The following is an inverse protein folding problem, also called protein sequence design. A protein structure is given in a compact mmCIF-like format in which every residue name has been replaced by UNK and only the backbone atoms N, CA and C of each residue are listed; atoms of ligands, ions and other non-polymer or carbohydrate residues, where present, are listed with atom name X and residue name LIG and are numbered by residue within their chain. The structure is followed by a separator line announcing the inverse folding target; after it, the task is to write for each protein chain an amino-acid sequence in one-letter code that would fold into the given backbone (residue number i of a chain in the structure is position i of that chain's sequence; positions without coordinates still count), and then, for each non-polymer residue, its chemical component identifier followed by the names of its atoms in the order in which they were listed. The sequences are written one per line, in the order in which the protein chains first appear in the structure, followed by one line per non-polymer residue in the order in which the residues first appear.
data_IF_479399785669
#
_entry.id   IF_479399785669
#
_cell.length_a   1.000
_cell.length_b   1.000
_cell.length_c   1.000
_cell.angle_alpha   90.00
_cell.angle_beta   90.00
_cell.angle_gamma   90.00
#
_symmetry.space_group_name_H-M   'P 1'
#
loop_
_entity.id
_entity.type
_entity.pdbx_description
1 polymer ?
#
# COMPACT_ATOMS: atom_id res chain seq x y z
N UNK A 1 -1.49 -14.59 -8.47
CA UNK A 1 -1.37 -14.68 -7.17
C UNK A 1 -3.17 -14.66 -6.74
N UNK A 2 -3.48 -15.55 -6.66
CA UNK A 2 -4.88 -15.89 -6.27
C UNK A 2 -5.20 -15.15 -4.36
N UNK A 3 -6.57 -14.42 -4.50
CA UNK A 3 -6.74 -13.91 -3.22
C UNK A 3 -6.72 -14.46 -2.12
N UNK A 4 -6.30 -16.24 -2.02
CA UNK A 4 -6.40 -17.49 -0.80
C UNK A 4 -5.10 -17.18 -0.50
N UNK A 5 -4.29 -16.76 -1.39
CA UNK A 5 -2.68 -16.44 -0.82
C UNK A 5 -2.40 -15.68 -0.29
N UNK A 6 -2.98 -14.52 0.10
CA UNK A 6 -3.31 -13.17 0.82
C UNK A 6 -3.27 -13.47 2.19
N UNK A 7 -3.99 -14.28 2.71
CA UNK A 7 -4.14 -14.69 4.08
C UNK A 7 -3.05 -15.28 4.82
N UNK A 8 -2.31 -16.22 4.33
CA UNK A 8 -0.84 -16.22 5.17
C UNK A 8 -0.44 -15.03 5.11
N UNK A 9 -0.06 -14.11 4.23
CA UNK A 9 -0.05 -12.47 4.64
C UNK A 9 -0.27 -11.80 6.13
N UNK A 10 -1.73 -12.00 6.07
CA UNK A 10 -2.26 -11.32 7.07
C UNK A 10 -2.07 -11.90 8.09
N UNK A 11 -2.06 -13.05 8.06
CA UNK A 11 -2.06 -14.34 9.75
C UNK A 11 -0.16 -13.75 10.12
N UNK A 12 0.44 -13.26 9.15
CA UNK A 12 1.71 -13.27 9.23
C UNK A 12 1.43 -11.62 10.16
N UNK A 13 0.91 -10.55 9.38
CA UNK A 13 0.70 -9.18 10.07
C UNK A 13 0.02 -9.41 11.84
N UNK A 14 -1.10 -10.25 11.90
CA UNK A 14 -2.14 -10.28 13.03
C UNK A 14 -1.18 -10.93 14.09
N UNK A 15 -0.22 -11.81 13.79
CA UNK A 15 0.83 -12.48 14.47
C UNK A 15 1.82 -11.51 14.82
N UNK A 16 2.70 -10.72 14.24
CA UNK A 16 3.01 -9.37 14.52
C UNK A 16 3.09 -8.20 15.43
N UNK A 17 1.65 -8.42 15.52
CA UNK A 17 0.81 -7.17 16.07
C UNK A 17 -0.12 -7.75 17.25
N UNK A 18 -0.03 -8.81 17.62
CA UNK A 18 -1.03 -9.38 18.23
C UNK A 18 -1.00 -8.88 19.83
N UNK A 19 -0.10 -8.05 20.41
CA UNK A 19 0.61 -7.78 21.23
C UNK A 19 -0.36 -6.29 22.15
N UNK A 20 -0.50 -5.51 20.80
CA UNK A 20 -1.60 -4.11 20.64
C UNK A 20 -2.82 -4.01 20.94
N UNK A 21 -2.89 -3.22 21.23
CA UNK A 21 -4.96 -2.79 21.06
C UNK A 21 -5.32 -3.28 19.68
N UNK A 22 -6.85 -3.32 19.64
CA UNK A 22 -7.19 -3.56 18.31
C UNK A 22 -7.19 -2.61 17.82
N UNK A 23 -6.73 -2.83 16.53
CA UNK A 23 -6.77 -1.72 15.43
C UNK A 23 -8.17 -1.52 14.72
N UNK A 24 -8.60 -0.29 13.97
CA UNK A 24 -9.95 0.26 13.94
C UNK A 24 -10.44 -1.26 12.37
N UNK A 25 -9.41 -1.36 12.05
CA UNK A 25 -9.85 -2.62 10.95
C UNK A 25 -8.76 -3.39 11.84
N UNK A 26 -9.53 -5.50 11.71
CA UNK A 26 -8.93 -6.28 12.09
C UNK A 26 -9.13 -7.39 11.07
N UNK A 27 -8.93 -8.44 10.93
CA UNK A 27 -8.75 -9.54 9.91
C UNK A 27 -9.55 -10.99 10.98
N UNK A 28 -10.25 -11.67 10.16
CA UNK A 28 -10.55 -12.76 10.51
C UNK A 28 -10.16 -13.66 9.83
N UNK A 29 -8.91 -14.53 9.49
CA UNK A 29 -8.62 -15.08 8.91
C UNK A 29 -9.35 -16.64 8.97
N UNK A 30 -9.92 -16.84 9.55
CA UNK A 30 -11.14 -18.11 9.16
C UNK A 30 -11.86 -17.91 8.65
N UNK A 31 -12.59 -16.52 8.83
CA UNK A 31 -13.90 -16.53 7.64
C UNK A 31 -13.49 -15.69 6.65
N UNK A 32 -12.06 -15.50 6.56
CA UNK A 32 -11.81 -14.09 5.47
C UNK A 32 -12.67 -13.05 5.24
N UNK A 33 -12.49 -12.24 6.16
CA UNK A 33 -13.21 -11.35 5.85
C UNK A 33 -12.41 -9.94 6.66
N UNK A 34 -12.93 -8.84 7.11
CA UNK A 34 -12.90 -8.06 7.00
C UNK A 34 -14.13 -7.41 8.15
N UNK A 35 -13.45 -6.74 9.25
CA UNK A 35 -13.95 -6.39 10.54
C UNK A 35 -13.89 -5.09 10.56
N UNK A 36 -14.79 -4.31 11.12
CA UNK A 36 -13.77 -2.62 11.85
C UNK A 36 -14.73 -2.77 12.92
N UNK A 37 -14.22 -1.77 13.81
CA UNK A 37 -14.70 -1.30 15.20
C UNK A 37 -15.65 -0.45 14.98
N UNK A 38 -16.84 -0.38 15.79
CA UNK A 38 -18.09 0.32 15.41
C UNK A 38 -17.43 2.01 16.23
N UNK A 39 -18.38 3.05 15.15
CA UNK A 39 -17.95 4.38 15.61
C UNK A 39 -18.16 4.69 16.94
N UNK A 40 -19.20 4.30 17.45
CA UNK A 40 -20.21 4.46 18.66
C UNK A 40 -19.05 3.69 19.60
N UNK A 41 -18.53 2.49 19.48
CA UNK A 41 -17.71 1.90 20.82
C UNK A 41 -16.74 2.76 21.32
N UNK A 42 -16.52 2.42 22.59
CA UNK A 42 -15.77 3.10 23.74
C UNK A 42 -14.46 2.99 23.16
N UNK A 43 -13.29 1.51 22.67
CA UNK A 43 -12.54 1.02 21.84
C UNK A 43 -12.03 2.13 20.85
N UNK A 44 -13.54 2.41 19.70
CA UNK A 44 -12.68 3.24 18.81
C UNK A 44 -12.73 4.56 19.19
N UNK A 45 -13.55 5.12 20.21
CA UNK A 45 -13.43 6.03 20.49
C UNK A 45 -11.83 6.82 20.89
N UNK A 46 -11.53 5.83 22.05
CA UNK A 46 -9.82 6.22 22.57
C UNK A 46 -8.87 5.81 21.52
N UNK A 47 -9.58 4.87 20.57
CA UNK A 47 -8.20 4.52 19.35
C UNK A 47 -8.23 6.19 18.45
N UNK A 48 -8.92 6.72 17.87
CA UNK A 48 -9.64 7.84 17.22
C UNK A 48 -9.11 8.95 18.06
N UNK A 49 -8.99 8.95 19.06
CA UNK A 49 -8.81 10.01 20.04
C UNK A 49 -6.99 10.18 20.43
N UNK A 50 -6.86 9.13 20.74
CA UNK A 50 -4.90 8.70 21.08
C UNK A 50 -4.07 8.97 19.61
N UNK A 51 -4.48 8.34 19.30
CA UNK A 51 -3.74 7.94 17.67
C UNK A 51 -2.97 9.03 17.18
N UNK A 52 -4.41 9.48 16.34
CA UNK A 52 -3.88 10.95 15.56
C UNK A 52 -3.62 11.97 16.32
N UNK A 53 -3.68 11.85 17.64
CA UNK A 53 -3.38 13.40 18.35
C UNK A 53 -1.83 12.85 19.09
N UNK A 54 -1.59 11.86 18.94
CA UNK A 54 0.08 11.44 19.36
C UNK A 54 0.54 11.26 18.09
N UNK A 55 0.53 11.52 17.00
CA UNK A 55 0.79 11.29 15.81
C UNK A 55 1.08 12.83 15.15
N UNK A 56 0.13 13.87 15.38
CA UNK A 56 -0.02 15.15 15.01
C UNK A 56 1.07 15.34 16.40
N UNK A 57 1.31 15.54 17.49
CA UNK A 57 2.15 15.98 18.49
C UNK A 57 3.37 15.56 18.38
N UNK A 58 3.90 14.23 17.93
CA UNK A 58 5.19 14.06 17.06
C UNK A 58 5.29 14.61 16.10
N UNK A 59 5.28 14.84 14.96
CA UNK A 59 4.79 15.54 13.76
C UNK A 59 5.06 17.36 13.99
N UNK A 60 4.66 18.18 14.65
CA UNK A 60 4.46 19.35 15.60
C UNK A 60 5.74 19.33 16.20
N UNK A 61 6.53 18.27 17.01
CA UNK A 61 7.60 17.99 17.83
C UNK A 61 8.79 18.15 16.83
N UNK A 62 8.60 17.43 15.92
CA UNK A 62 9.79 17.11 14.85
C UNK A 62 9.87 18.43 14.19
N UNK A 63 8.81 19.09 13.43
CA UNK A 63 8.96 20.32 12.96
C UNK A 63 9.30 21.32 13.93
N UNK A 64 8.92 21.44 15.32
CA UNK A 64 9.71 22.56 16.61
C UNK A 64 11.39 21.99 16.34
N UNK A 65 11.61 20.83 16.03
CA UNK A 65 13.01 20.70 16.18
C UNK A 65 13.87 20.76 15.22
N UNK A 66 13.10 20.64 13.89
CA UNK A 66 13.67 21.37 12.72
C UNK A 66 13.75 22.95 12.91
N UNK A 67 12.72 23.53 13.09
CA UNK A 67 12.49 25.25 13.41
C UNK A 67 13.91 25.69 14.23
N UNK A 68 14.23 24.84 15.25
CA UNK A 68 14.88 25.48 16.45
C UNK A 68 16.37 25.13 16.24
N UNK A 69 16.41 23.54 15.54
CA UNK A 69 17.61 23.66 14.65
C UNK A 69 18.33 25.22 14.17
N UNK A 70 17.46 25.50 13.01
CA UNK A 70 17.42 26.34 11.85
C UNK A 70 17.86 27.72 12.43
N UNK A 71 16.86 27.80 13.46
CA UNK A 71 16.92 29.66 14.20
C UNK A 71 18.05 29.20 15.85
N UNK A 72 18.65 28.27 16.14
CA UNK A 72 19.33 28.67 17.05
C UNK A 72 20.56 29.17 17.03
N UNK A 73 20.70 30.32 17.60
CA UNK A 73 22.09 31.24 17.24
C UNK A 73 23.01 30.50 18.34
N UNK A 74 23.26 29.93 18.82
CA UNK A 74 23.88 30.01 20.72
C UNK A 74 24.47 28.24 19.84
N UNK A 75 25.60 28.04 20.08
CA UNK A 75 26.56 26.97 20.35
C UNK A 75 26.47 26.33 19.05
N UNK A 76 26.89 26.04 17.82
CA UNK A 76 27.21 25.55 17.00
C UNK A 76 27.42 24.30 17.06
N UNK A 77 27.20 22.85 17.11
CA UNK A 77 27.63 21.79 17.98
C UNK A 77 28.27 21.49 16.11
N UNK A 78 29.14 20.25 16.22
CA UNK A 78 30.05 19.78 15.04
C UNK A 78 29.58 19.94 14.10
N UNK A 79 29.54 19.95 12.61
CA UNK A 79 28.65 20.00 11.35
C UNK A 79 27.78 18.50 11.37
N UNK A 80 29.11 17.49 12.09
CA UNK A 80 28.38 16.32 12.37
C UNK A 80 27.20 15.95 12.53
N UNK A 81 27.31 16.92 14.27
CA UNK A 81 26.16 16.86 14.90
C UNK A 81 24.50 17.13 14.35
N UNK A 82 24.65 18.81 13.65
CA UNK A 82 23.81 19.35 13.03
C UNK A 82 23.12 18.51 12.08
N UNK A 83 24.41 18.48 11.11
CA UNK A 83 23.67 17.21 9.94
C UNK A 83 22.77 16.13 10.46
N UNK A 84 23.40 15.25 11.14
CA UNK A 84 22.76 13.83 12.22
C UNK A 84 21.18 14.57 12.79
N UNK A 85 21.51 15.23 13.80
CA UNK A 85 19.82 16.19 14.43
C UNK A 85 19.06 15.94 12.88
N UNK A 86 19.23 16.89 12.30
CA UNK A 86 18.63 17.46 10.93
C UNK A 86 18.47 16.75 10.21
N UNK A 87 18.90 15.72 9.78
CA UNK A 87 18.53 14.34 8.74
C UNK A 87 17.67 13.62 9.63
N UNK A 88 18.07 13.44 11.18
CA UNK A 88 16.94 12.57 11.66
C UNK A 88 15.90 12.91 12.20
N UNK A 89 15.64 14.37 12.31
CA UNK A 89 14.66 15.28 12.54
C UNK A 89 13.28 15.43 11.11
N UNK A 90 14.49 15.32 10.02
CA UNK A 90 13.45 15.19 8.42
C UNK A 90 12.64 14.17 8.38
N UNK A 91 13.53 12.84 8.81
CA UNK A 91 12.75 11.65 8.44
C UNK A 91 12.00 11.49 9.69
N UNK A 92 12.03 11.72 10.89
CA UNK A 92 10.85 11.75 11.53
C UNK A 92 9.52 12.43 11.70
N UNK A 93 9.75 13.71 10.94
CA UNK A 93 8.88 14.82 10.25
C UNK A 93 8.09 14.23 9.10
N UNK A 94 8.73 13.36 7.99
CA UNK A 94 8.20 12.56 6.95
C UNK A 94 7.17 11.55 7.35
N UNK A 95 8.34 10.70 8.50
CA UNK A 95 7.49 9.03 8.82
C UNK A 95 5.99 9.89 10.05
N UNK A 96 5.86 10.95 10.53
CA UNK A 96 4.63 11.42 11.49
C UNK A 96 3.85 11.76 10.28
N UNK A 97 4.23 12.58 9.79
CA UNK A 97 3.15 13.04 8.33
C UNK A 97 1.93 12.14 7.81
N UNK A 98 3.32 10.97 7.59
CA UNK A 98 2.69 9.48 6.85
C UNK A 98 1.51 8.67 7.45
N UNK A 99 2.29 8.88 9.05
CA UNK A 99 1.38 8.05 9.83
C UNK A 99 0.24 8.80 10.51
N UNK A 100 0.24 9.92 10.64
CA UNK A 100 -0.62 10.93 10.75
C UNK A 100 -2.09 10.68 9.64
N UNK A 101 -1.46 10.97 8.44
CA UNK A 101 -2.47 10.69 6.98
C UNK A 101 -2.88 9.21 6.97
N UNK A 102 -2.03 8.77 7.59
CA UNK A 102 -2.82 7.36 7.67
C UNK A 102 -3.90 6.78 8.07
N UNK A 103 -3.21 7.36 9.57
CA UNK A 103 -4.46 7.31 10.35
C UNK A 103 -5.66 8.36 10.93
N UNK A 104 -5.50 9.63 9.72
CA UNK A 104 -6.67 10.12 9.57
C UNK A 104 -7.61 9.92 8.27
N UNK A 105 -6.83 8.37 7.39
CA UNK A 105 -7.22 7.83 6.28
C UNK A 105 -8.48 6.45 6.52
N UNK A 106 -7.56 6.24 7.97
CA UNK A 106 -7.76 4.62 8.18
C UNK A 106 -9.60 5.17 9.10
N UNK A 107 -9.21 6.43 9.89
CA UNK A 107 -11.10 6.92 10.46
C UNK A 107 -12.02 7.28 9.69
N UNK A 108 -11.35 7.84 8.09
CA UNK A 108 -12.34 8.16 6.79
C UNK A 108 -12.90 6.89 6.09
N UNK A 109 -12.18 5.80 6.30
CA UNK A 109 -12.23 4.92 4.79
C UNK A 109 -12.51 3.60 5.55
N UNK A 110 -12.42 3.60 6.74
CA UNK A 110 -12.25 1.85 7.37
C UNK A 110 -13.60 1.39 7.13
N UNK A 111 -14.82 1.79 7.52
CA UNK A 111 -16.33 1.00 6.88
C UNK A 111 -16.33 0.62 5.80
N UNK A 112 -16.09 1.72 5.11
CA UNK A 112 -16.39 1.67 3.22
C UNK A 112 -15.26 0.79 2.97
N UNK A 113 -13.61 0.41 3.28
CA UNK A 113 -12.99 -0.44 3.22
C UNK A 113 -13.09 -2.10 3.88
N UNK A 114 -14.12 -2.11 4.97
CA UNK A 114 -14.53 -3.01 5.29
C UNK A 114 -15.68 -3.65 4.36
N UNK A 115 -16.66 -3.22 4.24
CA UNK A 115 -17.66 -2.75 3.28
C UNK A 115 -17.73 -3.82 2.14
N UNK A 116 -16.61 -2.55 1.40
CA UNK A 116 -15.97 -3.10 -0.31
C UNK A 116 -15.10 -4.60 -0.53
N UNK A 117 -14.51 -4.57 0.52
CA UNK A 117 -13.34 -5.39 0.46
C UNK A 117 -14.40 -6.80 1.09
N UNK A 118 -15.56 -6.91 1.90
CA UNK A 118 -16.35 -8.03 2.01
C UNK A 118 -17.08 -8.37 1.06
N UNK A 119 -17.62 -6.91 0.30
CA UNK A 119 -18.68 -7.53 -0.81
C UNK A 119 -18.28 -8.16 -2.18
N UNK A 120 -16.60 -7.53 -2.32
CA UNK A 120 -15.49 -8.00 -3.25
C UNK A 120 -15.24 -9.20 -3.40
N UNK A 121 -15.06 -9.89 -2.17
CA UNK A 121 -14.76 -11.27 -1.63
C UNK A 121 -16.05 -12.55 -1.89
N UNK A 122 -17.31 -11.42 -1.86
CA UNK A 122 -18.78 -12.44 -1.80
C UNK A 122 -18.93 -12.64 -3.42
N UNK A 123 -19.03 -11.02 -3.96
CA UNK A 123 -19.04 -11.05 -5.55
C UNK A 123 -18.13 -11.82 -6.45
N UNK A 124 -17.02 -12.16 -5.77
CA UNK A 124 -15.68 -13.14 -6.54
C UNK A 124 -16.41 -14.97 -6.17
N UNK A 125 -17.09 -15.11 -4.92
CA UNK A 125 -17.27 -16.23 -4.49
C UNK A 125 -18.88 -16.64 -5.57
N UNK A 126 -19.49 -15.38 -5.85
CA UNK A 126 -20.67 -15.99 -6.65
C UNK A 126 -20.09 -16.17 -8.22
N UNK A 127 -19.28 -15.38 -8.36
CA UNK A 127 -18.67 -15.80 -10.06
C UNK A 127 -17.93 -17.08 -10.53
N UNK A 128 -17.51 -17.53 -9.15
CA UNK A 128 -16.68 -18.91 -8.83
C UNK A 128 -18.05 -20.08 -9.03
N UNK A 129 -19.25 -19.86 -8.88
CA UNK A 129 -20.02 -21.09 -8.28
C UNK A 129 -20.70 -20.78 -10.06
N UNK A 130 -20.89 -19.64 -10.43
CA UNK A 130 -21.81 -19.29 -11.75
C UNK A 130 -20.77 -20.16 -12.75
N UNK A 131 -19.49 -20.31 -12.59
CA UNK A 131 -18.13 -21.01 -13.15
C UNK A 131 -18.84 -22.85 -12.68
N UNK A 132 -18.64 -22.97 -11.60
CA UNK A 132 -18.85 -24.70 -11.23
C UNK A 132 -19.96 -25.36 -11.51
N UNK A 133 -21.19 -24.11 -11.87
CA UNK A 133 -22.33 -24.69 -12.44
C UNK A 133 -22.78 -25.20 -13.65
N UNK A 134 -21.50 -24.21 -14.68
CA UNK A 134 -21.06 -25.29 -16.22
C UNK A 134 -20.49 -26.44 -15.58
N UNK A 135 -21.11 -27.65 -16.70
CA UNK A 135 -20.50 -28.68 -16.76
C UNK A 135 -19.33 -28.81 -17.50
N UNK A 136 -18.60 -29.93 -17.45
CA UNK A 136 -17.28 -30.06 -17.90
C UNK A 136 -15.91 -29.52 -17.87
N UNK A 137 -16.07 -28.50 -16.75
CA UNK A 137 -14.38 -27.70 -16.66
C UNK A 137 -14.07 -27.38 -15.49
N UNK A 138 -13.31 -28.55 -15.27
CA UNK A 138 -12.05 -28.16 -13.70
C UNK A 138 -11.13 -28.04 -14.33
N UNK A 139 -10.62 -26.77 -14.53
CA UNK A 139 -9.37 -26.78 -14.72
C UNK A 139 -8.68 -25.82 -13.38
N UNK A 140 -7.96 -26.76 -12.91
CA UNK A 140 -7.06 -26.53 -11.25
C UNK A 140 -6.12 -26.02 -12.39
N UNK A 141 -6.19 -24.46 -12.03
CA UNK A 141 -4.95 -23.25 -11.60
C UNK A 141 -3.14 -24.34 -11.70
N UNK A 142 -2.46 -23.94 -12.99
CA UNK A 142 -1.38 -24.82 -12.68
C UNK A 142 0.09 -24.15 -12.61
N UNK A 143 -0.35 -22.50 -11.69
CA UNK A 143 1.02 -21.79 -11.01
C UNK A 143 1.31 -21.76 -9.65
N UNK A 144 1.73 -23.29 -9.45
CA UNK A 144 1.82 -23.11 -7.81
C UNK A 144 3.36 -22.37 -7.01
N UNK A 145 4.55 -22.70 -8.18
CA UNK A 145 5.75 -22.22 -7.56
C UNK A 145 6.46 -20.68 -7.34
N UNK A 146 5.94 -20.32 -8.19
CA UNK A 146 6.06 -18.57 -8.83
C UNK A 146 5.34 -17.86 -7.62
N UNK A 147 4.30 -18.44 -7.13
CA UNK A 147 3.28 -17.63 -6.21
C UNK A 147 3.76 -17.91 -4.31
N UNK A 148 4.59 -18.93 -4.56
CA UNK A 148 5.18 -19.31 -3.50
C UNK A 148 6.29 -18.75 -2.57
N UNK A 149 7.53 -17.94 -3.81
CA UNK A 149 8.51 -16.57 -3.29
C UNK A 149 7.35 -15.19 -3.20
N UNK A 150 6.83 -14.91 -3.81
CA UNK A 150 6.21 -13.97 -3.49
C UNK A 150 5.36 -13.86 -2.45
N UNK A 151 4.31 -15.00 -1.75
CA UNK A 151 4.06 -15.30 -0.42
C UNK A 151 5.15 -14.60 0.91
N UNK A 152 5.90 -15.68 0.63
CA UNK A 152 7.29 -15.47 1.55
C UNK A 152 7.96 -14.32 1.40
N UNK A 153 8.34 -13.48 0.34
CA UNK A 153 8.95 -12.34 0.23
C UNK A 153 8.33 -11.40 1.25
N UNK A 154 6.76 -11.43 0.95
CA UNK A 154 4.81 -10.51 1.82
C UNK A 154 5.37 -10.74 3.03
N UNK A 155 5.20 -11.81 3.82
CA UNK A 155 5.70 -12.22 5.00
C UNK A 155 6.53 -12.13 5.75
N UNK A 156 8.06 -12.00 5.07
CA UNK A 156 9.19 -11.65 5.21
C UNK A 156 9.26 -10.13 5.47
N UNK A 157 8.43 -9.30 4.62
CA UNK A 157 8.18 -7.40 4.52
C UNK A 157 7.46 -7.62 6.33
N UNK A 158 6.16 -8.01 6.01
CA UNK A 158 5.55 -7.93 7.72
C UNK A 158 6.52 -8.47 8.66
N UNK A 159 7.43 -9.01 9.01
CA UNK A 159 8.06 -9.56 9.81
C UNK A 159 9.06 -8.68 10.10
N UNK A 160 9.53 -8.02 8.95
CA UNK A 160 10.40 -6.81 9.29
C UNK A 160 9.62 -5.41 9.45
N UNK A 161 8.65 -4.75 9.21
CA UNK A 161 7.81 -3.59 9.65
C UNK A 161 7.58 -4.04 11.05
N UNK A 162 7.07 -5.28 11.82
CA UNK A 162 6.69 -5.75 13.06
C UNK A 162 7.71 -5.58 13.86
N UNK A 163 8.92 -5.90 13.30
CA UNK A 163 10.49 -5.75 14.05
C UNK A 163 11.07 -4.34 13.59
N UNK A 164 10.84 -3.62 12.40
CA UNK A 164 11.64 -2.38 12.41
C UNK A 164 11.24 -1.27 14.16
N UNK A 165 10.27 -1.30 14.94
CA UNK A 165 9.93 -0.69 15.88
C UNK A 165 11.50 -1.06 17.16
N UNK A 166 11.62 -2.04 17.27
CA UNK A 166 12.65 -2.52 18.20
C UNK A 166 14.17 -2.21 17.49
N UNK A 167 14.45 -1.40 16.65
CA UNK A 167 15.72 -1.07 15.81
C UNK A 167 15.33 0.30 15.91
N UNK A 168 14.09 0.80 15.17
CA UNK A 168 14.18 2.22 15.38
C UNK A 168 14.35 3.45 16.79
N UNK A 169 13.62 2.39 17.40
CA UNK A 169 13.65 3.00 19.27
C UNK A 169 15.29 3.31 19.62
N UNK A 170 15.86 2.07 19.69
CA UNK A 170 17.58 2.52 19.97
C UNK A 170 17.83 3.34 19.57
N UNK A 171 17.65 3.43 18.16
CA UNK A 171 18.30 4.48 16.87
C UNK A 171 18.01 5.87 17.60
N UNK A 172 16.72 6.30 17.63
CA UNK A 172 16.17 7.01 18.18
C UNK A 172 16.62 7.81 19.57
N UNK A 173 16.83 6.87 20.44
CA UNK A 173 17.10 7.40 21.84
C UNK A 173 18.85 7.42 21.66
N UNK A 174 19.41 6.68 20.73
CA UNK A 174 21.18 7.21 21.02
C UNK A 174 21.15 8.16 20.26
N UNK A 175 20.77 8.63 19.39
CA UNK A 175 20.73 10.05 18.63
C UNK A 175 20.10 10.96 19.40
N UNK A 176 19.04 10.82 20.48
CA UNK A 176 18.68 11.33 21.20
C UNK A 176 19.53 11.77 22.10
N UNK A 177 19.93 13.85 21.90
CA UNK A 177 20.97 14.01 22.56
C UNK A 177 20.37 14.24 23.93
N UNK A 178 21.76 14.01 25.19
CA UNK A 178 22.00 13.29 26.40
C UNK A 178 21.69 14.54 27.83
N UNK A 179 20.99 15.65 27.33
CA UNK A 179 20.86 17.06 28.02
C UNK A 179 19.75 17.50 28.58
N UNK A 180 18.18 16.88 28.52
CA UNK A 180 17.56 17.63 28.82
C UNK A 180 16.75 16.08 30.05
N UNK A 181 16.75 16.80 31.36
CA UNK A 181 16.05 15.73 32.63
C UNK A 181 14.44 16.08 31.98
N UNK A 182 14.30 15.68 33.40
CA UNK A 182 12.99 14.79 33.45
C UNK A 182 11.54 14.74 32.33
N UNK A 183 11.91 14.96 30.79
CA UNK A 183 11.21 14.83 30.16
C UNK A 183 11.15 13.57 29.27
N UNK A 184 12.42 12.77 29.48
CA UNK A 184 13.06 11.45 28.85
C UNK A 184 11.30 10.32 29.32
N UNK A 185 10.63 10.32 30.12
CA UNK A 185 10.01 9.13 30.35
C UNK A 185 8.62 9.52 29.24
N UNK A 186 8.13 10.91 28.91
CA UNK A 186 7.19 11.30 27.90
C UNK A 186 7.87 10.85 26.48
N UNK A 187 8.46 11.56 26.34
CA UNK A 187 9.59 11.29 24.82
C UNK A 187 9.99 9.63 24.48
N UNK A 188 10.23 9.05 25.27
CA UNK A 188 10.51 7.33 25.23
C UNK A 188 9.15 7.10 24.95
N UNK A 189 7.69 7.35 25.88
CA UNK A 189 6.51 6.75 25.31
C UNK A 189 6.34 7.68 23.95
N UNK A 190 6.10 8.64 23.63
CA UNK A 190 5.54 9.21 22.28
C UNK A 190 6.85 8.76 21.33
N UNK A 191 7.76 7.85 21.54
CA UNK A 191 8.79 7.75 20.30
C UNK A 191 8.15 6.27 20.06
N UNK A 192 7.74 5.42 21.30
CA UNK A 192 7.78 4.01 21.34
C UNK A 192 6.31 3.93 20.99
N UNK A 193 5.49 4.71 21.05
CA UNK A 193 4.12 4.96 20.62
C UNK A 193 3.85 4.72 19.06
N UNK A 194 4.52 6.06 18.43
CA UNK A 194 4.90 7.09 16.95
C UNK A 194 5.56 5.50 16.23
N UNK A 195 6.76 4.63 17.15
CA UNK A 195 6.91 3.47 16.09
C UNK A 195 6.13 2.38 15.92
N UNK A 196 5.86 1.94 17.36
CA UNK A 196 4.96 0.90 17.05
C UNK A 196 3.46 0.93 16.12
N UNK A 197 2.71 2.13 16.77
CA UNK A 197 1.82 1.85 15.95
C UNK A 197 1.74 3.01 14.58
N UNK A 198 2.53 3.28 14.05
CA UNK A 198 3.56 3.91 13.13
C UNK A 198 3.26 2.19 12.10
N UNK A 199 4.15 1.59 12.20
CA UNK A 199 4.80 0.62 11.63
C UNK A 199 3.10 -0.41 11.77
N UNK A 200 2.82 -0.47 12.72
CA UNK A 200 1.10 -1.33 12.69
C UNK A 200 0.49 -0.41 11.55
N UNK A 201 0.19 0.64 11.41
CA UNK A 201 -0.61 1.12 10.00
C UNK A 201 -0.42 1.12 9.28
N UNK A 202 1.07 1.11 8.82
CA UNK A 202 1.81 1.20 7.70
C UNK A 202 1.44 -0.45 6.80
N UNK A 203 1.55 -1.52 8.04
CA UNK A 203 1.45 -2.73 7.72
C UNK A 203 -0.03 -2.94 7.46
N UNK A 204 -0.70 -2.33 7.84
CA UNK A 204 -2.14 -2.50 7.70
C UNK A 204 -2.58 -2.13 6.41
N UNK A 205 -2.64 -1.16 5.92
CA UNK A 205 -2.69 -0.40 4.84
C UNK A 205 -2.47 -0.96 3.79
N UNK A 206 -0.42 -1.43 3.47
CA UNK A 206 0.35 -1.87 2.90
C UNK A 206 -0.90 -3.23 2.48
N UNK A 207 -1.47 -4.14 3.73
CA UNK A 207 -1.85 -5.78 3.54
C UNK A 207 -2.99 -5.15 2.76
N UNK A 208 -3.87 -4.12 3.00
CA UNK A 208 -5.54 -4.01 2.61
C UNK A 208 -5.27 -3.44 1.38
N UNK A 209 -4.14 -2.84 1.06
CA UNK A 209 -4.28 -2.16 -0.49
C UNK A 209 -3.70 -3.61 -1.26
N UNK A 210 -2.80 -4.23 -1.27
CA UNK A 210 -2.01 -5.42 -1.85
C UNK A 210 -3.10 -6.39 -2.04
N UNK A 211 -3.72 -6.73 -1.25
CA UNK A 211 -5.18 -7.61 -1.67
C UNK A 211 -5.87 -6.93 -2.10
N UNK A 212 -6.34 -5.90 -1.97
CA UNK A 212 -7.70 -5.22 -3.35
C UNK A 212 -7.11 -5.43 -4.84
N UNK A 213 -5.79 -5.06 -5.06
CA UNK A 213 -5.57 -5.17 -5.86
C UNK A 213 -5.14 -6.74 -6.79
N UNK A 214 -5.06 -7.66 -5.80
CA UNK A 214 -4.57 -9.04 -5.64
C UNK A 214 -6.17 -9.32 -6.08
N UNK A 215 -7.33 -9.29 -5.98
CA UNK A 215 -8.63 -9.63 -5.66
C UNK A 215 -9.10 -9.06 -6.91
N UNK A 216 -8.85 -7.69 -7.35
CA UNK A 216 -9.07 -7.37 -8.48
C UNK A 216 -8.43 -7.62 -9.80
N UNK A 217 -7.03 -8.34 -9.67
CA UNK A 217 -6.11 -9.39 -10.72
C UNK A 217 -6.98 -10.87 -10.88
N UNK A 218 -7.56 -11.33 -9.61
CA UNK A 218 -8.25 -12.52 -9.60
C UNK A 218 -9.29 -12.48 -10.21
N UNK A 219 -10.43 -11.43 -10.22
CA UNK A 219 -11.47 -11.20 -10.44
C UNK A 219 -11.37 -11.32 -12.08
N UNK A 220 -10.43 -10.51 -12.18
CA UNK A 220 -10.18 -10.40 -13.86
C UNK A 220 -9.78 -11.46 -14.67
N UNK A 221 -8.90 -12.42 -13.95
CA UNK A 221 -8.40 -13.40 -14.39
C UNK A 221 -9.12 -14.27 -14.59
N UNK A 222 -10.33 -14.27 -13.84
CA UNK A 222 -11.82 -15.67 -13.80
C UNK A 222 -12.78 -14.99 -15.26
N UNK A 223 -12.81 -13.45 -15.26
CA UNK A 223 -13.80 -12.92 -16.44
C UNK A 223 -13.01 -13.45 -17.71
N UNK A 224 -11.61 -12.74 -17.82
CA UNK A 224 -10.89 -13.95 -18.88
C UNK A 224 -10.98 -14.88 -19.06
N UNK A 225 -10.72 -16.16 -18.65
CA UNK A 225 -11.29 -17.57 -18.36
C UNK A 225 -12.66 -17.70 -18.91
N UNK A 226 -13.82 -17.09 -18.53
CA UNK A 226 -14.90 -17.25 -18.61
C UNK A 226 -15.38 -16.67 -20.10
N UNK A 227 -14.46 -16.02 -20.71
CA UNK A 227 -14.73 -15.82 -22.34
C UNK A 227 -13.13 -16.58 -23.00
N UNK A 228 -12.77 -17.17 -22.94
CA UNK A 228 -12.25 -18.13 -23.45
C UNK A 228 -12.03 -19.58 -23.64
N UNK A 229 -13.16 -20.24 -22.11
CA UNK A 229 -13.84 -21.48 -22.33
C UNK A 229 -14.84 -21.69 -22.92
N UNK A 230 -15.48 -20.47 -23.90
CA UNK A 230 -16.75 -20.82 -24.65
C UNK A 230 -16.47 -20.52 -25.75
N UNK A 231 -15.82 -21.20 -27.51
CA UNK A 231 -15.69 -21.81 -28.39
C UNK A 231 -17.01 -20.74 -29.11
N UNK A 232 -18.04 -20.58 -28.75
CA UNK A 232 -19.36 -20.33 -29.16
C UNK A 232 -20.29 -19.69 -28.11
N UNK A 233 -19.72 -18.28 -27.79
CA UNK A 233 -20.17 -17.48 -26.68
C UNK A 233 -21.53 -17.12 -26.80
N UNK A 234 -23.12 -17.08 -26.34
CA UNK A 234 -23.74 -16.67 -26.50
C UNK A 234 -23.98 -15.02 -26.35
N UNK A 235 -24.92 -14.61 -26.62
CA UNK A 235 -24.98 -13.12 -26.16
C UNK A 235 -25.29 -13.24 -24.53
N UNK A 236 -25.92 -13.90 -24.25
CA UNK A 236 -26.08 -13.74 -22.64
C UNK A 236 -24.78 -13.79 -21.72
N UNK A 237 -23.76 -14.59 -21.97
CA UNK A 237 -22.08 -14.67 -21.39
C UNK A 237 -21.57 -13.87 -21.68
N UNK A 238 -21.53 -12.43 -22.57
CA UNK A 238 -20.71 -11.56 -22.95
C UNK A 238 -22.04 -10.63 -21.71
N UNK A 239 -23.28 -10.53 -21.69
CA UNK A 239 -24.14 -9.50 -21.09
C UNK A 239 -23.54 -9.64 -19.80
N UNK A 240 -23.28 -11.22 -19.30
CA UNK A 240 -23.26 -11.37 -17.76
C UNK A 240 -21.61 -11.36 -17.59
N UNK A 241 -20.47 -11.36 -18.10
CA UNK A 241 -19.07 -10.68 -18.02
C UNK A 241 -18.88 -9.22 -17.98
N UNK A 242 -19.96 -8.70 -18.76
CA UNK A 242 -20.22 -6.78 -18.70
C UNK A 242 -20.33 -6.36 -17.17
N UNK A 243 -22.12 -7.06 -16.63
CA UNK A 243 -22.45 -7.20 -15.48
C UNK A 243 -20.95 -7.28 -14.54
N UNK A 244 -20.94 -8.29 -14.47
CA UNK A 244 -19.73 -8.45 -13.80
C UNK A 244 -18.77 -7.47 -13.87
N UNK A 245 -17.96 -7.14 -14.83
CA UNK A 245 -16.74 -6.28 -15.01
C UNK A 245 -17.86 -5.13 -14.68
N UNK A 246 -18.83 -4.90 -14.52
CA UNK A 246 -19.35 -3.18 -14.28
C UNK A 246 -19.20 -3.17 -12.65
N UNK A 247 -19.57 -4.28 -12.10
CA UNK A 247 -19.81 -4.69 -10.65
C UNK A 247 -18.27 -4.31 -10.18
N UNK A 248 -17.16 -4.43 -10.46
CA UNK A 248 -15.74 -4.24 -10.34
C UNK A 248 -15.72 -2.69 -10.15
N UNK A 249 -15.95 -2.47 -11.55
CA UNK A 249 -15.53 -0.57 -11.79
C UNK A 249 -16.79 0.06 -10.89
N UNK A 250 -17.89 -0.34 -10.47
CA UNK A 250 -18.38 0.52 -9.17
C UNK A 250 -17.90 0.79 -8.05
N UNK A 251 -17.66 -0.77 -7.41
CA UNK A 251 -16.79 -0.78 -6.63
C UNK A 251 -14.66 -0.46 -6.36
N UNK A 252 -14.78 -0.28 -7.67
CA UNK A 252 -13.24 0.54 -8.14
C UNK A 252 -13.25 2.20 -7.97
N UNK A 253 -14.57 2.87 -8.71
CA UNK A 253 -15.20 3.90 -8.51
C UNK A 253 -15.39 4.66 -7.24
N UNK A 254 -16.17 3.45 -5.82
CA UNK A 254 -16.56 4.00 -4.70
C UNK A 254 -14.94 4.18 -3.96
N UNK A 255 -14.06 3.06 -4.40
CA UNK A 255 -12.46 2.84 -3.57
C UNK A 255 -11.53 4.71 -4.52
N UNK A 256 -12.22 5.24 -5.22
CA UNK A 256 -11.51 6.05 -6.42
C UNK A 256 -10.45 7.23 -5.00
N UNK A 257 -11.01 7.89 -4.87
CA UNK A 257 -10.57 8.80 -3.77
C UNK A 257 -9.54 8.44 -2.93
N UNK A 258 -10.32 7.25 -1.57
CA UNK A 258 -8.93 6.08 -1.08
C UNK A 258 -8.08 5.86 -2.16
N UNK A 259 -7.74 4.97 -2.79
CA UNK A 259 -6.59 4.47 -3.43
C UNK A 259 -5.58 5.32 -3.96
N UNK A 260 -6.21 6.36 -5.13
CA UNK A 260 -5.37 7.80 -5.64
C UNK A 260 -4.66 8.26 -4.18
N UNK A 261 -5.31 8.61 -3.32
CA UNK A 261 -4.94 9.30 -2.18
C UNK A 261 -3.60 8.47 -1.66
N UNK A 262 -3.68 7.22 -1.33
CA UNK A 262 -3.22 5.91 -0.65
C UNK A 262 -2.09 5.73 -1.60
N UNK A 263 -1.95 5.88 -2.82
CA UNK A 263 -0.89 5.68 -4.42
C UNK A 263 -0.13 6.64 -3.96
N UNK A 264 -0.72 8.10 -3.99
CA UNK A 264 0.01 9.30 -3.91
C UNK A 264 1.24 9.33 -2.63
N UNK A 265 0.40 9.02 -1.01
CA UNK A 265 1.21 8.70 -0.08
C UNK A 265 1.99 7.50 -0.19
N UNK A 266 1.70 6.74 -0.51
CA UNK A 266 2.48 5.26 -0.38
C UNK A 266 4.03 5.50 -1.55
N UNK A 267 3.90 5.97 -2.79
CA UNK A 267 4.81 6.94 -3.83
C UNK A 267 6.04 7.64 -3.23
N UNK A 268 5.06 8.86 -2.33
CA UNK A 268 6.11 9.66 -1.56
C UNK A 268 6.69 8.84 -0.67
N UNK A 269 6.35 8.38 0.29
CA UNK A 269 6.86 7.88 0.92
C UNK A 269 8.03 7.17 0.91
N UNK A 270 7.63 5.96 -0.32
CA UNK A 270 8.56 5.20 -1.28
C UNK A 270 10.28 5.90 -1.40
N UNK A 271 9.43 7.09 -2.20
CA UNK A 271 10.69 8.36 -2.25
C UNK A 271 11.43 8.49 -1.38
N UNK A 272 10.87 9.15 -0.40
CA UNK A 272 11.71 9.66 0.69
C UNK A 272 12.36 9.09 1.58
N UNK A 273 12.10 7.77 1.69
CA UNK A 273 12.30 6.72 2.46
C UNK A 273 13.97 6.01 1.72
N UNK A 274 13.74 5.93 0.02
CA UNK A 274 15.11 5.20 -0.24
C UNK A 274 15.90 6.08 -0.91
N UNK A 275 15.47 7.77 -0.81
CA UNK A 275 15.92 8.54 -0.72
C UNK A 275 17.13 9.29 0.33
N UNK A 276 16.40 8.60 1.55
CA UNK A 276 17.08 8.88 2.56
C UNK A 276 18.30 7.99 3.03
N UNK A 277 17.63 6.50 2.78
CA UNK A 277 18.52 5.44 3.22
C UNK A 277 19.80 5.60 1.83
N UNK A 278 19.48 5.75 0.76
CA UNK A 278 20.53 6.00 -0.12
C UNK A 278 21.75 7.06 0.26
N UNK A 279 21.14 8.13 0.86
CA UNK A 279 22.23 9.02 1.09
C UNK A 279 22.54 8.67 3.07
N UNK A 280 21.95 8.18 3.78
CA UNK A 280 22.82 7.61 4.68
C UNK A 280 23.80 6.36 4.40
N UNK A 281 23.45 5.35 3.36
CA UNK A 281 23.81 4.02 3.01
C UNK A 281 25.91 4.65 2.30
N UNK A 282 25.69 5.48 1.46
CA UNK A 282 26.85 6.15 0.75
C UNK A 282 27.48 7.49 1.71
N UNK A 283 27.21 8.30 2.56
CA UNK A 283 27.32 9.06 2.58
C UNK A 283 28.10 8.95 4.29
N UNK A 284 26.71 8.50 4.90
CA UNK A 284 26.91 8.51 6.33
C UNK A 284 27.42 7.00 7.01
N UNK A 285 27.84 6.16 6.53
CA UNK A 285 28.20 5.10 6.51
C UNK A 285 29.48 4.75 8.23
N UNK A 286 30.28 5.55 8.00
CA UNK A 286 31.15 6.03 8.77
C UNK A 286 30.40 6.69 10.20
N UNK A 287 29.44 7.08 10.11
CA UNK A 287 28.99 7.98 11.07
C UNK A 287 28.16 7.32 12.70
N UNK A 288 27.48 5.97 11.65
CA UNK A 288 26.52 4.86 12.60
C UNK A 288 27.58 3.71 12.74
N UNK A 289 27.35 3.04 14.29
CA UNK A 289 27.92 2.11 14.60
C UNK A 289 27.26 0.63 13.62
N UNK A 290 28.16 -0.24 13.46
CA UNK A 290 28.11 -1.69 12.09
C UNK A 290 26.49 -2.02 12.40
N UNK A 291 26.02 -1.79 13.82
CA UNK A 291 24.99 -2.83 13.76
C UNK A 291 23.14 -2.42 13.30
N UNK A 292 24.03 -0.65 13.44
CA UNK A 292 22.43 0.12 12.88
C UNK A 292 22.83 0.57 11.88
N UNK A 293 23.92 0.78 11.26
CA UNK A 293 24.34 0.86 9.59
C UNK A 293 23.20 -0.05 8.81
N UNK A 294 23.53 -1.88 9.13
CA UNK A 294 23.12 -2.45 8.16
C UNK A 294 21.26 -2.54 8.21
N UNK A 295 21.01 -1.56 9.37
CA UNK A 295 19.63 -1.40 9.28
C UNK A 295 19.21 -0.50 7.89
N UNK A 296 19.94 0.37 7.91
CA UNK A 296 19.71 1.07 6.10
C UNK A 296 19.71 0.15 4.86
N UNK A 297 20.71 -0.55 5.15
CA UNK A 297 20.81 -1.56 2.90
C UNK A 297 19.53 -2.51 3.11
N UNK A 298 19.60 -2.98 4.37
CA UNK A 298 18.21 -4.06 4.38
C UNK A 298 17.14 -3.44 4.47
N UNK A 299 16.84 -2.57 4.58
CA UNK A 299 15.19 -1.64 5.00
C UNK A 299 15.35 -0.67 2.98
N UNK A 300 16.38 -0.53 2.67
CA UNK A 300 16.73 0.08 1.33
C UNK A 300 16.16 -1.30 -0.06
N UNK A 301 17.24 -2.44 0.25
CA UNK A 301 16.72 -3.49 -0.55
C UNK A 301 14.76 -3.99 -0.05
N UNK A 302 14.65 -4.30 1.33
CA UNK A 302 13.38 -4.09 1.39
C UNK A 302 12.13 -2.88 0.69
N UNK A 303 12.35 -2.00 0.67
CA UNK A 303 11.76 -0.92 0.12
C UNK A 303 11.46 -1.21 -1.56
N UNK A 304 12.44 -1.24 -2.25
CA UNK A 304 12.82 -2.09 -3.19
C UNK A 304 12.25 -2.99 -4.17
N UNK A 305 12.22 -4.13 -3.09
CA UNK A 305 11.41 -5.08 -3.73
C UNK A 305 9.58 -4.96 -3.66
N UNK A 306 9.17 -4.55 -2.48
CA UNK A 306 8.04 -3.39 -1.85
C UNK A 306 7.53 -3.02 -3.42
N UNK A 307 7.94 -2.04 -3.35
CA UNK A 307 7.82 -1.26 -4.90
C UNK A 307 7.57 -1.89 -6.36
N UNK A 308 8.48 -3.00 -6.32
CA UNK A 308 9.09 -3.81 -7.62
C UNK A 308 7.54 -4.38 -7.98
N UNK A 309 7.09 -5.12 -6.33
CA UNK A 309 6.08 -5.68 -6.53
C UNK A 309 4.66 -5.16 -6.16
N UNK A 310 4.52 -3.86 -5.85
CA UNK A 310 3.57 -2.74 -5.93
C UNK A 310 3.15 -2.54 -7.71
N UNK A 311 4.05 -2.07 -8.47
CA UNK A 311 4.34 -1.57 -9.45
C UNK A 311 3.73 -2.47 -10.46
N UNK A 312 4.04 -4.02 -10.34
CA UNK A 312 4.11 -4.66 -10.86
C UNK A 312 2.89 -5.48 -10.95
N UNK A 313 2.03 -5.56 -9.64
CA UNK A 313 0.79 -5.95 -9.58
C UNK A 313 -0.43 -4.64 -9.68
N UNK A 314 -0.22 -3.47 -9.70
CA UNK A 314 -0.68 -2.79 -10.35
C UNK A 314 -0.67 -2.55 -11.93
N UNK A 315 0.25 -2.75 -12.34
CA UNK A 315 0.42 -2.78 -14.04
C UNK A 315 -0.33 -4.19 -14.30
N UNK A 316 -0.38 -5.16 -13.55
CA UNK A 316 -0.81 -6.65 -14.13
C UNK A 316 -2.21 -5.93 -14.34
N UNK A 317 -3.09 -5.59 -13.17
CA UNK A 317 -4.14 -5.34 -12.85
C UNK A 317 -4.92 -4.14 -14.06
N UNK A 318 -4.13 -3.49 -14.56
CA UNK A 318 -4.68 -2.91 -15.46
C UNK A 318 -4.54 -3.34 -17.11
N UNK A 319 -3.36 -3.98 -17.20
CA UNK A 319 -3.51 -4.70 -18.50
C UNK A 319 -4.22 -5.94 -18.34
N UNK A 320 -4.66 -6.31 -17.87
CA UNK A 320 -5.67 -7.83 -17.58
C UNK A 320 -6.97 -7.52 -17.92
N UNK A 321 -7.50 -5.64 -16.79
CA UNK A 321 -8.80 -5.06 -17.83
C UNK A 321 -8.74 -4.91 -19.17
N UNK A 322 -7.25 -4.12 -19.78
CA UNK A 322 -7.69 -3.93 -20.85
C UNK A 322 -7.77 -5.08 -22.03
N UNK A 323 -6.87 -6.37 -21.68
CA UNK A 323 -7.11 -7.44 -21.80
C UNK A 323 -8.57 -8.04 -22.29
N UNK A 324 -9.09 -8.19 -20.77
CA UNK A 324 -10.66 -8.45 -20.53
C UNK A 324 -11.50 -7.86 -21.97
N UNK A 325 -11.29 -6.57 -21.87
CA UNK A 325 -12.02 -5.55 -22.67
C UNK A 325 -11.68 -5.73 -24.42
N UNK A 326 -10.46 -6.09 -24.21
CA UNK A 326 -9.72 -6.60 -25.78
C UNK A 326 -10.51 -7.65 -26.03
N UNK A 327 -10.73 -8.98 -25.62
CA UNK A 327 -10.96 -9.59 -25.86
C UNK A 327 -12.84 -10.15 -26.30
N UNK A 328 -13.72 -9.37 -25.48
CA UNK A 328 -14.75 -8.80 -25.28
C UNK A 328 -14.94 -8.58 -26.86
N UNK A 329 -14.21 -7.27 -27.36
CA UNK A 329 -14.12 -6.25 -28.62
C UNK A 329 -13.93 -7.36 -29.88
N UNK A 330 -12.78 -8.40 -29.94
CA UNK A 330 -12.50 -8.48 -30.87
C UNK A 330 -13.14 -10.34 -31.06
N UNK A 331 -13.80 -10.93 -30.43
CA UNK A 331 -14.60 -11.73 -30.03
C UNK A 331 -15.84 -11.46 -30.40
N UNK A 332 -16.26 -10.47 -30.42
CA UNK A 332 -17.79 -9.78 -30.52
C UNK A 332 -17.76 -9.93 -31.67
N UNK A 333 -16.96 -9.12 -33.05
CA UNK A 333 -16.65 -8.82 -34.22
C UNK A 333 -16.94 -10.77 -35.13
N UNK A 334 -17.05 -11.74 -34.15
CA UNK A 334 -16.92 -13.11 -34.87
C UNK A 334 -18.21 -13.76 -34.33
N UNK A 335 -18.84 -13.28 -33.03
CA UNK A 335 -19.87 -14.21 -32.54
C UNK A 335 -20.94 -13.62 -32.63
N UNK A 336 -21.20 -12.77 -32.50
CA UNK A 336 -22.47 -12.29 -32.65
C UNK A 336 -22.98 -12.11 -33.84
N UNK A 337 -24.52 -12.95 -34.29
CA UNK A 337 -24.56 -12.88 -35.61
C UNK A 337 -25.42 -11.43 -36.05
N UNK A 338 -26.08 -11.60 -34.63
CA UNK A 338 -27.43 -10.39 -34.76
C UNK A 338 -27.05 -9.07 -34.45
N UNK A 339 -27.39 -8.08 -35.73
CA UNK A 339 -26.76 -6.90 -36.37
C UNK A 339 -26.73 -6.49 -35.18
N UNK A 340 -28.07 -6.32 -34.24
CA UNK A 340 -28.38 -4.98 -33.24
C UNK A 340 -28.24 -5.42 -32.01
N UNK A 341 -27.88 -6.39 -32.06
CA UNK A 341 -27.08 -6.58 -30.04
C UNK A 341 -25.62 -6.82 -30.52
N UNK A 342 -24.62 -7.14 -31.51
CA UNK A 342 -23.65 -6.50 -31.93
C UNK A 342 -23.10 -5.16 -31.81
N UNK A 343 -24.42 -3.99 -32.33
CA UNK A 343 -24.27 -2.53 -32.35
C UNK A 343 -24.32 -2.32 -31.03
N UNK A 344 -25.07 -2.73 -30.02
CA UNK A 344 -25.50 -2.52 -28.63
C UNK A 344 -24.15 -2.84 -27.73
N UNK A 345 -23.35 -4.02 -28.02
CA UNK A 345 -22.43 -4.33 -27.45
C UNK A 345 -21.15 -3.70 -27.82
N UNK A 346 -21.08 -3.37 -29.37
CA UNK A 346 -20.03 -2.07 -29.44
C UNK A 346 -20.17 -0.66 -28.56
N UNK A 347 -21.00 -0.15 -28.56
CA UNK A 347 -21.85 0.79 -28.16
C UNK A 347 -21.15 0.66 -26.60
N UNK A 348 -21.60 -0.34 -25.47
CA UNK A 348 -21.08 -0.45 -24.08
C UNK A 348 -19.97 -0.76 -23.78
N UNK A 349 -19.08 -1.38 -24.76
CA UNK A 349 -18.22 -1.96 -24.72
C UNK A 349 -17.19 -0.43 -25.10
N UNK A 350 -17.34 0.66 -26.06
CA UNK A 350 -16.70 1.27 -26.40
C UNK A 350 -17.10 2.56 -24.88
N UNK A 351 -17.99 2.70 -24.26
CA UNK A 351 -18.29 3.75 -23.07
C UNK A 351 -18.01 3.19 -21.49
N UNK A 352 -17.11 1.55 -21.56
CA UNK A 352 -16.40 1.17 -20.74
C UNK A 352 -14.76 1.39 -20.74
N UNK A 353 -14.64 2.24 -20.06
CA UNK A 353 -12.98 2.35 -19.81
C UNK A 353 -12.44 1.13 -18.80
N UNK A 354 -10.85 1.31 -19.16
CA UNK A 354 -10.15 -0.13 -18.65
C UNK A 354 -10.24 0.74 -17.03
N UNK A 355 -9.87 -0.57 -16.30
CA UNK A 355 -9.66 0.09 -14.76
C UNK A 355 -8.02 0.40 -15.27
N UNK A 356 -7.78 1.83 -14.35
CA UNK A 356 -6.60 2.56 -14.05
C UNK A 356 -6.42 2.86 -12.54
N UNK A 357 -5.28 2.22 -11.82
CA UNK A 357 -4.88 3.04 -10.80
C UNK A 357 -4.51 4.49 -10.50
N UNK A 358 -5.38 5.78 -10.20
CA UNK A 358 -4.90 7.22 -10.50
C UNK A 358 -4.25 7.02 -8.64
N UNK A 359 -3.36 8.20 -8.87
CA UNK A 359 -2.60 8.88 -8.11
C UNK A 359 -2.75 10.32 -8.03
N UNK A 360 -3.16 10.85 -6.98
CA UNK A 360 -3.77 12.34 -6.54
C UNK A 360 -4.17 12.46 -5.22
N UNK A 361 -4.96 13.39 -5.21
CA UNK A 361 -4.78 14.32 -4.16
C UNK A 361 -6.16 14.67 -3.74
N UNK A 362 -7.11 13.96 -2.51
CA UNK A 362 -8.76 14.21 -2.55
C UNK A 362 -9.41 13.76 -4.13
N UNK A 363 -9.89 14.53 -4.57
CA UNK A 363 -10.29 14.27 -5.61
C UNK A 363 -9.63 14.42 -7.29
N UNK A 364 -8.59 15.17 -7.09
CA UNK A 364 -8.05 16.16 -8.26
C UNK A 364 -6.63 14.32 -8.45
N UNK A 365 -6.91 13.78 -9.84
CA UNK A 365 -5.92 12.88 -10.13
C UNK A 365 -4.75 13.35 -10.49
N UNK A 366 -3.67 13.18 -10.28
CA UNK A 366 -2.36 14.07 -10.96
C UNK A 366 -1.64 13.14 -11.58
N UNK A 367 -1.74 11.56 -12.19
CA UNK A 367 -1.78 10.52 -13.26
C UNK A 367 -2.02 9.27 -12.96
N UNK A 368 -2.54 8.61 -13.85
CA UNK A 368 -2.45 7.01 -13.61
C UNK A 368 -1.24 6.60 -13.63
N UNK A 369 -1.38 5.41 -13.22
CA UNK A 369 -0.13 4.30 -13.32
C UNK A 369 -0.04 3.89 -14.49
N UNK A 370 1.27 4.26 -15.00
CA UNK A 370 1.64 3.53 -16.41
C UNK A 370 3.10 2.47 -16.31
N UNK A 371 3.40 2.22 -17.22
CA UNK A 371 4.96 1.35 -17.01
C UNK A 371 6.12 2.36 -17.42
N UNK A 372 5.63 4.27 -18.01
CA UNK A 372 6.63 5.42 -17.68
C UNK A 372 6.61 5.94 -15.98
N UNK A 373 5.46 6.05 -15.30
CA UNK A 373 5.59 5.76 -14.22
C UNK A 373 6.75 5.05 -13.33
N UNK A 374 7.01 3.90 -13.59
CA UNK A 374 8.36 3.29 -12.77
C UNK A 374 9.28 3.60 -13.25
N UNK A 375 9.71 3.75 -14.50
CA UNK A 375 10.91 4.41 -15.01
C UNK A 375 11.23 5.74 -14.35
N UNK A 376 10.36 6.58 -14.53
CA UNK A 376 10.37 7.72 -13.97
C UNK A 376 10.52 7.90 -12.41
N UNK A 377 10.13 7.24 -11.75
CA UNK A 377 10.52 7.17 -10.40
C UNK A 377 11.95 7.01 -10.17
N UNK A 378 12.20 5.47 -10.44
CA UNK A 378 13.63 5.14 -10.45
C UNK A 378 14.48 6.44 -10.77
N UNK A 379 14.46 6.96 -12.32
CA UNK A 379 15.17 8.08 -12.38
C UNK A 379 15.38 9.09 -11.88
N UNK A 380 14.15 9.56 -11.44
CA UNK A 380 13.91 10.62 -10.32
C UNK A 380 14.39 10.43 -9.11
N UNK A 381 14.57 9.40 -8.58
CA UNK A 381 15.03 8.34 -7.26
C UNK A 381 16.94 8.55 -7.50
N UNK A 382 17.37 8.51 -8.89
CA UNK A 382 18.89 8.72 -8.60
C UNK A 382 19.30 9.72 -8.81
N UNK A 383 18.60 10.75 -10.08
CA UNK A 383 18.92 12.28 -9.75
C UNK A 383 19.15 13.04 -8.59
N UNK A 384 18.01 12.70 -7.47
CA UNK A 384 17.32 13.42 -6.56
C UNK A 384 18.72 12.71 -5.32
N UNK A 385 19.24 11.55 -5.43
CA UNK A 385 20.29 10.75 -4.63
C UNK A 385 21.74 11.51 -4.77
N UNK A 386 21.85 11.73 -6.30
CA UNK A 386 23.32 12.35 -6.78
C UNK A 386 22.84 14.24 -6.26
N UNK A 387 22.37 14.77 -6.77
CA UNK A 387 22.21 15.95 -6.07
C UNK A 387 21.65 16.22 -4.74
N UNK A 388 21.70 15.36 -4.04
CA UNK A 388 21.49 15.54 -2.62
C UNK A 388 22.84 15.12 -1.78
N UNK A 389 23.71 14.19 -3.08
CA UNK A 389 25.45 13.93 -2.53
C UNK A 389 25.85 15.20 -3.02
N UNK A 390 26.02 15.78 -3.86
CA UNK A 390 26.76 16.53 -4.38
C UNK A 390 26.16 18.25 -3.20
N UNK A 391 24.84 18.41 -2.94
CA UNK A 391 24.56 18.88 -1.97
C UNK A 391 25.67 19.59 -0.68
N UNK A 392 26.10 18.09 0.10
CA UNK A 392 26.56 17.93 1.23
C UNK A 392 28.49 18.48 0.87
N UNK A 393 28.47 18.42 -0.54
CA UNK A 393 30.06 19.03 -0.87
C UNK A 393 30.65 20.51 -0.76
N UNK A 394 28.93 20.92 -1.25
CA UNK A 394 29.13 22.52 -1.03
C UNK A 394 28.71 23.08 0.47
#
# INVERSE_FOLDING_TARGET
MDIYNIWPIVQTYMTGFRYLWRFPIYFIPRDKAFVHLRRDSFQYRVWAAVVPTNMVLFLLSSIGILLWANFSKTNVPSISTIMNGTMMALFGTFLSLFHTLTGFGAMRWMEECTYTGNQLAKDRNDLIRVKSSTPGTILLPRSKTRLRLEIKFLQQIMLQVSLTPFIIIPVLLFTGYPSLKPTLLGRCFNIFFCAFEGFRMIGCVGVILFMRILAYVSYLNELSNLLKCKKRSKFTDYKDVLRFYDRIRLSFKHEHEMISNFSALVLFTMFTVLLTNNFICLKMHHVFPPHFFAFFPTTNLTAYGVLHLGFYAVLLATNKSAGVLAEIGGKLASSVRIRIRRKWLQRRMKSVNKLQVPVGIGNVVLFHFSKDTRTTFYLLLLDNTINLLLSVYL
#
